data_IF_949458345801
#
_entry.id   IF_949458345801
#
_cell.length_a   1.000
_cell.length_b   1.000
_cell.length_c   1.000
_cell.angle_alpha   90.00
_cell.angle_beta   90.00
_cell.angle_gamma   90.00
#
_symmetry.space_group_name_H-M   'P 1'
#
loop_
_entity.id
_entity.type
_entity.pdbx_description
1 polymer ?
#
# COMPACT_ATOMS: atom_id res chain seq x y z
N UNK A 1 10.50 -19.90 -1.04
CA UNK A 1 11.23 -18.52 -0.48
C UNK A 1 12.80 -19.39 -1.00
N UNK A 2 13.40 -20.38 -1.42
CA UNK A 2 14.80 -20.91 -1.18
C UNK A 2 14.94 -20.72 -2.85
N UNK A 3 14.04 -20.49 -3.90
CA UNK A 3 14.45 -19.30 -5.20
C UNK A 3 14.30 -17.92 -5.12
N UNK A 4 13.59 -17.37 -4.24
CA UNK A 4 14.23 -15.96 -4.06
C UNK A 4 15.51 -15.49 -3.34
N UNK A 5 15.73 -16.42 -2.74
CA UNK A 5 17.02 -16.21 -1.26
C UNK A 5 18.19 -16.80 -2.37
N UNK A 6 18.49 -18.07 -2.91
CA UNK A 6 19.13 -18.83 -3.75
C UNK A 6 19.43 -19.04 -4.66
N UNK A 7 18.79 -18.27 -5.85
CA UNK A 7 18.70 -18.56 -7.28
C UNK A 7 19.74 -17.38 -7.78
N UNK A 8 20.83 -17.63 -8.08
CA UNK A 8 21.64 -17.02 -8.88
C UNK A 8 21.62 -15.77 -9.52
N UNK A 9 20.65 -15.90 -10.49
CA UNK A 9 19.65 -14.79 -11.22
C UNK A 9 18.80 -14.11 -10.99
N UNK A 10 18.01 -14.60 -9.43
CA UNK A 10 17.42 -13.77 -9.23
C UNK A 10 17.67 -12.32 -8.44
N UNK A 11 16.96 -11.15 -9.26
CA UNK A 11 17.22 -9.90 -9.22
C UNK A 11 16.56 -9.82 -7.59
N UNK A 12 15.43 -10.31 -7.40
CA UNK A 12 14.67 -9.84 -6.16
C UNK A 12 14.57 -10.61 -5.10
N UNK A 13 14.79 -9.98 -4.11
CA UNK A 13 15.00 -10.40 -2.24
C UNK A 13 14.21 -10.59 -1.49
N UNK A 14 13.69 -10.98 -0.86
CA UNK A 14 12.97 -11.07 0.43
C UNK A 14 11.94 -9.86 1.13
N UNK A 15 13.09 -9.14 0.92
CA UNK A 15 12.83 -7.22 1.13
C UNK A 15 12.84 -6.20 -0.03
N UNK A 16 12.21 -6.66 -1.17
CA UNK A 16 11.46 -6.24 -2.25
C UNK A 16 10.09 -6.73 -1.87
N UNK A 17 9.27 -7.32 -0.81
CA UNK A 17 8.16 -7.91 -1.31
C UNK A 17 7.19 -7.23 0.12
N UNK A 18 6.32 -6.78 -0.06
CA UNK A 18 5.53 -6.24 1.33
C UNK A 18 4.97 -7.14 1.83
N UNK A 19 4.59 -8.48 1.05
CA UNK A 19 4.20 -9.51 1.77
C UNK A 19 4.04 -10.71 1.11
N UNK A 20 3.82 -11.72 1.55
CA UNK A 20 3.60 -13.07 0.80
C UNK A 20 2.98 -14.22 1.18
N UNK A 21 2.28 -15.06 0.38
CA UNK A 21 1.34 -16.09 0.51
C UNK A 21 1.98 -17.80 0.18
N UNK A 22 2.79 -18.44 0.48
CA UNK A 22 3.13 -19.13 0.06
C UNK A 22 2.86 -21.01 0.43
N UNK A 23 1.65 -21.17 0.18
CA UNK A 23 0.89 -22.18 0.61
C UNK A 23 -0.41 -22.69 -0.41
N UNK A 24 -1.18 -23.89 -0.44
CA UNK A 24 -2.01 -24.15 -1.24
C UNK A 24 -3.30 -23.88 -0.97
N UNK A 25 -3.76 -22.99 -0.20
CA UNK A 25 -4.63 -22.60 -0.01
C UNK A 25 -5.60 -21.64 -1.60
N UNK A 26 -6.51 -21.42 -1.50
CA UNK A 26 -7.57 -20.66 -2.40
C UNK A 26 -6.62 -19.20 -2.50
N UNK A 27 -6.51 -18.89 -3.81
CA UNK A 27 -5.53 -17.67 -4.14
C UNK A 27 -6.56 -16.43 -3.85
N UNK A 28 -8.04 -16.58 -3.92
CA UNK A 28 -8.83 -15.28 -3.59
C UNK A 28 -8.65 -15.08 -1.75
N UNK A 29 -8.75 -15.96 -1.41
CA UNK A 29 -8.70 -16.14 0.32
C UNK A 29 -7.08 -15.34 0.68
N UNK A 30 -6.24 -16.01 -0.29
CA UNK A 30 -5.17 -15.20 0.30
C UNK A 30 -4.77 -14.12 -0.25
N UNK A 31 -5.25 -13.71 -0.91
CA UNK A 31 -5.49 -12.29 -1.70
C UNK A 31 -6.38 -10.93 -0.69
N UNK A 32 -7.47 -11.63 0.08
CA UNK A 32 -8.49 -11.28 1.13
C UNK A 32 -7.35 -10.83 2.45
N UNK A 33 -6.51 -11.82 2.68
CA UNK A 33 -6.02 -11.62 3.55
C UNK A 33 -4.32 -10.42 3.73
N UNK A 34 -3.88 -10.59 2.11
CA UNK A 34 -2.17 -9.87 2.12
C UNK A 34 -3.55 -8.28 1.95
N UNK A 35 -4.48 -7.72 1.47
CA UNK A 35 -5.10 -6.56 1.28
C UNK A 35 -5.49 -6.20 2.78
N UNK A 36 -5.97 -7.38 3.57
CA UNK A 36 -5.95 -6.71 4.93
C UNK A 36 -5.27 -6.63 5.74
N UNK A 37 -3.85 -7.56 5.75
CA UNK A 37 -2.40 -6.81 5.49
C UNK A 37 -1.91 -6.01 5.86
N UNK A 38 -2.17 -5.74 4.24
CA UNK A 38 -1.22 -4.33 3.82
C UNK A 38 -2.61 -3.18 4.01
N UNK A 39 -3.37 -2.79 3.90
CA UNK A 39 -5.10 -2.13 4.45
C UNK A 39 -5.02 -1.72 3.19
N UNK A 40 -4.99 -2.29 1.98
CA UNK A 40 -5.20 -1.88 0.46
C UNK A 40 -6.56 -2.33 0.59
N UNK A 41 -7.36 -1.50 -0.79
CA UNK A 41 -8.71 -2.10 -0.82
C UNK A 41 -8.35 -2.85 -2.58
N UNK A 42 -9.10 -4.03 -2.75
CA UNK A 42 -9.38 -4.83 -3.61
C UNK A 42 -8.94 -4.18 -5.25
N UNK A 43 -9.73 -3.13 -5.46
CA UNK A 43 -9.82 -2.00 -6.53
C UNK A 43 -8.31 -1.69 -7.04
N UNK A 44 -7.26 -1.78 -5.36
CA UNK A 44 -5.67 -1.24 -6.03
C UNK A 44 -4.59 -2.87 -6.32
N UNK A 45 -5.58 -3.89 -6.83
CA UNK A 45 -4.99 -5.40 -7.04
C UNK A 45 -5.42 -5.62 -8.04
N UNK A 46 -3.58 -5.89 -8.71
CA UNK A 46 -3.68 -6.59 -10.20
C UNK A 46 -3.18 -8.19 -9.83
N UNK A 47 -4.28 -9.30 -10.33
CA UNK A 47 -3.52 -10.19 -9.86
C UNK A 47 -3.56 -11.41 -11.56
N UNK A 48 -1.75 -11.55 -11.75
CA UNK A 48 -1.35 -12.31 -12.39
C UNK A 48 -0.42 -13.66 -12.26
N UNK A 49 -1.32 -14.60 -12.80
CA UNK A 49 -1.28 -15.96 -13.04
C UNK A 49 -0.93 -16.77 -14.14
N UNK A 50 0.22 -17.49 -14.49
CA UNK A 50 -0.14 -18.39 -15.55
C UNK A 50 -1.05 -19.69 -15.87
N UNK A 51 -1.40 -19.66 -14.67
CA UNK A 51 -2.96 -21.06 -14.77
C UNK A 51 -4.19 -20.25 -15.06
N UNK A 52 -4.79 -20.00 -15.91
CA UNK A 52 -6.25 -19.82 -16.96
C UNK A 52 -7.14 -19.86 -15.31
N UNK A 53 -7.00 -21.06 -14.85
CA UNK A 53 -8.26 -21.86 -13.92
C UNK A 53 -8.10 -20.86 -12.86
N UNK A 54 -6.94 -20.58 -11.97
CA UNK A 54 -7.27 -19.66 -11.14
C UNK A 54 -7.10 -17.70 -10.94
N UNK A 55 -6.79 -17.63 -12.85
CA UNK A 55 -7.35 -16.78 -12.83
C UNK A 55 -8.88 -16.08 -13.01
N UNK A 56 -9.58 -17.43 -12.99
CA UNK A 56 -10.77 -17.28 -13.51
C UNK A 56 -11.66 -17.19 -12.33
N UNK A 57 -11.16 -18.33 -11.37
CA UNK A 57 -11.56 -18.48 -10.20
C UNK A 57 -10.75 -16.74 -9.28
N UNK A 58 -10.06 -15.74 -9.20
CA UNK A 58 -10.06 -15.06 -8.69
C UNK A 58 -10.56 -14.29 -9.34
N UNK A 59 -11.36 -13.88 -10.67
CA UNK A 59 -12.08 -13.29 -11.24
C UNK A 59 -13.63 -13.18 -10.82
N UNK A 60 -14.06 -14.44 -10.80
CA UNK A 60 -14.87 -14.88 -10.19
C UNK A 60 -15.66 -14.56 -8.64
N UNK A 61 -14.66 -14.70 -7.87
CA UNK A 61 -14.63 -14.66 -6.35
C UNK A 61 -14.15 -13.23 -5.47
N UNK A 62 -13.42 -12.44 -6.74
CA UNK A 62 -13.36 -10.66 -5.93
C UNK A 62 -13.60 -9.86 -7.46
N UNK A 63 -14.87 -9.64 -7.97
CA UNK A 63 -14.72 -8.89 -8.62
C UNK A 63 -14.15 -6.90 -9.04
N UNK A 64 -13.76 -7.19 -8.08
CA UNK A 64 -13.31 -5.71 -7.94
C UNK A 64 -11.42 -5.66 -8.29
N UNK A 65 -11.02 -7.05 -8.09
CA UNK A 65 -9.41 -7.30 -8.05
C UNK A 65 -9.54 -7.21 -10.09
N UNK A 66 -8.56 -6.39 -10.81
CA UNK A 66 -8.06 -6.22 -11.79
C UNK A 66 -7.26 -7.61 -11.98
N UNK A 67 -7.95 -8.88 -13.15
CA UNK A 67 -7.25 -9.67 -13.71
C UNK A 67 -6.75 -9.55 -15.44
N UNK A 68 -5.59 -8.93 -15.70
CA UNK A 68 -5.64 -8.94 -16.88
C UNK A 68 -5.58 -10.59 -17.58
N UNK A 69 -5.60 -10.04 -19.17
CA UNK A 69 -5.56 -11.33 -19.91
C UNK A 69 -4.46 -11.84 -20.05
N UNK A 70 -3.57 -13.45 -19.51
CA UNK A 70 -2.72 -13.19 -19.84
C UNK A 70 -1.95 -14.11 -20.49
N UNK A 71 -1.03 -14.40 -21.26
CA UNK A 71 -0.96 -14.96 -22.52
C UNK A 71 -0.51 -16.65 -22.19
N UNK A 72 -0.38 -17.95 -22.75
CA UNK A 72 -0.10 -19.05 -22.20
C UNK A 72 1.26 -19.30 -22.69
N UNK A 73 2.04 -18.57 -23.02
CA UNK A 73 3.32 -19.02 -23.77
C UNK A 73 4.11 -17.75 -22.65
N UNK A 74 4.71 -18.69 -22.00
CA UNK A 74 5.92 -17.57 -21.02
C UNK A 74 7.02 -16.67 -21.88
N UNK A 75 7.16 -16.90 -23.58
CA UNK A 75 8.18 -16.08 -23.78
C UNK A 75 7.25 -14.75 -24.14
N UNK A 76 5.85 -14.83 -24.00
CA UNK A 76 5.28 -13.28 -24.19
C UNK A 76 5.17 -12.77 -22.57
N UNK A 77 5.30 -13.29 -21.14
CA UNK A 77 5.51 -12.76 -19.96
C UNK A 77 5.91 -11.18 -19.88
N UNK A 78 7.47 -11.09 -20.64
CA UNK A 78 7.75 -9.91 -20.29
C UNK A 78 6.58 -8.43 -20.91
N UNK A 79 6.60 -8.89 -22.40
CA UNK A 79 5.38 -8.53 -23.19
C UNK A 79 4.83 -7.67 -22.55
N UNK A 80 3.80 -9.06 -22.19
CA UNK A 80 2.62 -8.57 -21.50
C UNK A 80 2.69 -7.80 -20.23
N UNK A 81 3.65 -7.89 -19.40
CA UNK A 81 3.69 -7.46 -18.08
C UNK A 81 3.80 -6.01 -18.31
N UNK A 82 4.92 -4.93 -19.79
CA UNK A 82 5.08 -3.95 -20.35
C UNK A 82 4.48 -3.54 -20.46
N UNK A 83 3.18 -4.03 -21.56
CA UNK A 83 1.84 -3.65 -21.75
C UNK A 83 1.00 -3.41 -20.74
N UNK A 84 0.89 -3.68 -20.01
CA UNK A 84 0.02 -3.07 -18.39
C UNK A 84 0.08 -1.76 -18.28
N UNK A 85 -0.73 -0.77 -18.43
CA UNK A 85 -1.08 0.13 -17.96
C UNK A 85 -1.12 0.90 -16.89
N UNK A 86 -1.83 -0.13 -16.11
CA UNK A 86 -2.12 0.34 -14.32
C UNK A 86 -1.28 0.72 -13.44
N UNK A 87 -0.22 0.10 -14.22
CA UNK A 87 1.41 0.74 -13.33
C UNK A 87 1.61 2.30 -13.45
N UNK A 88 1.18 2.43 -14.34
CA UNK A 88 1.27 3.68 -15.18
C UNK A 88 1.32 4.84 -13.64
N UNK A 89 2.62 5.51 -13.81
CA UNK A 89 2.64 6.72 -12.79
C UNK A 89 3.11 7.47 -12.97
N UNK A 90 2.43 8.91 -13.29
CA UNK A 90 3.25 10.24 -13.97
C UNK A 90 4.19 10.45 -13.06
N UNK A 91 4.13 10.21 -12.10
CA UNK A 91 5.12 10.61 -10.67
C UNK A 91 4.89 9.59 -9.78
N UNK A 92 6.91 9.57 -9.16
CA UNK A 92 6.72 8.47 -8.24
C UNK A 92 7.82 9.54 -7.38
N UNK A 93 6.66 10.06 -5.87
CA UNK A 93 7.33 10.26 -5.00
C UNK A 93 8.20 9.46 -4.16
N UNK A 94 8.59 10.51 -3.25
CA UNK A 94 10.72 9.30 -2.04
C UNK A 94 9.43 8.44 -1.60
N UNK A 95 8.03 9.23 -0.83
CA UNK A 95 7.27 8.37 -0.06
C UNK A 95 6.69 7.03 -1.16
N UNK A 96 6.71 7.05 -2.53
CA UNK A 96 6.31 5.73 -3.33
C UNK A 96 7.32 5.02 -3.50
N UNK A 97 8.38 5.33 -3.39
CA UNK A 97 9.94 4.48 -3.91
C UNK A 97 9.99 3.50 -2.10
N UNK A 98 9.43 3.85 -1.14
CA UNK A 98 10.05 3.49 0.05
C UNK A 98 8.72 2.75 0.73
N UNK A 99 7.49 2.58 -0.21
CA UNK A 99 6.46 1.79 0.57
C UNK A 99 6.72 0.60 0.59
N UNK A 100 7.20 -0.26 0.44
CA UNK A 100 7.39 -1.48 0.15
C UNK A 100 8.02 -1.51 1.98
N UNK A 101 9.08 -0.68 2.16
CA UNK A 101 9.65 -0.80 3.42
C UNK A 101 8.92 -0.14 4.51
N UNK A 102 7.96 0.57 3.85
CA UNK A 102 6.67 1.07 5.20
C UNK A 102 5.83 -0.33 5.29
N UNK A 103 5.59 -0.98 4.61
CA UNK A 103 4.64 -2.40 4.30
C UNK A 103 5.27 -3.33 5.34
N UNK A 104 6.75 -3.30 5.30
CA UNK A 104 7.35 -4.38 6.18
C UNK A 104 7.62 -4.16 7.91
N UNK A 105 7.61 -3.19 7.99
CA UNK A 105 7.65 -2.12 9.31
C UNK A 105 6.04 -2.51 10.05
N UNK A 106 5.22 -1.90 9.17
CA UNK A 106 3.99 -2.20 9.62
C UNK A 106 3.23 -3.82 9.81
N UNK A 107 3.92 -4.82 9.18
CA UNK A 107 3.73 -5.85 9.44
C UNK A 107 4.77 -6.64 10.55
N UNK A 108 5.52 -6.38 11.12
CA UNK A 108 6.18 -6.27 12.22
C UNK A 108 5.70 -6.20 13.16
N UNK A 109 5.05 -4.36 13.26
CA UNK A 109 4.26 -3.37 14.21
C UNK A 109 2.91 -4.32 14.81
N UNK A 110 2.16 -5.01 13.71
CA UNK A 110 1.46 -5.69 14.21
C UNK A 110 1.37 -7.22 14.55
N UNK A 111 2.23 -8.07 13.99
CA UNK A 111 2.88 -8.84 14.61
C UNK A 111 3.55 -8.79 16.25
N UNK A 112 4.09 -7.57 16.24
CA UNK A 112 4.48 -7.13 17.72
C UNK A 112 3.23 -6.96 18.32
N UNK A 113 2.30 -5.99 18.20
CA UNK A 113 0.71 -5.74 19.12
C UNK A 113 0.03 -6.86 19.25
N UNK A 114 -0.02 -8.64 18.40
CA UNK A 114 -0.38 -9.79 18.41
C UNK A 114 0.02 -9.86 19.84
N UNK A 115 1.22 -10.06 20.20
CA UNK A 115 1.91 -10.76 21.18
C UNK A 115 2.20 -9.57 22.87
N UNK A 116 1.67 -9.01 22.68
CA UNK A 116 1.51 -7.68 24.13
C UNK A 116 0.06 -8.11 24.33
N UNK A 117 0.37 -8.28 25.81
CA UNK A 117 -0.95 -8.11 26.73
C UNK A 117 -2.08 -7.34 26.59
N UNK A 118 -1.68 -5.81 26.74
CA UNK A 118 -2.44 -4.60 26.62
C UNK A 118 -2.54 -3.62 25.34
N UNK A 119 -3.12 -2.63 24.97
CA UNK A 119 -3.02 -1.79 24.49
C UNK A 119 -1.96 -0.46 24.89
N UNK A 120 -1.81 -0.21 26.05
CA UNK A 120 -0.85 0.97 26.53
C UNK A 120 0.42 -0.11 26.93
N UNK A 121 0.62 -1.29 26.94
CA UNK A 121 2.25 -1.78 26.75
C UNK A 121 2.54 -1.84 25.64
N UNK A 122 1.34 -1.71 24.39
CA UNK A 122 1.98 -1.80 23.15
C UNK A 122 2.34 0.06 22.50
N UNK A 123 1.50 0.54 23.16
CA UNK A 123 1.86 1.99 22.94
C UNK A 123 3.09 2.84 23.34
N UNK A 124 3.29 2.27 24.31
CA UNK A 124 4.70 2.48 24.80
C UNK A 124 5.59 1.49 24.81
N UNK A 125 6.21 0.45 24.25
CA UNK A 125 6.91 0.24 22.88
C UNK A 125 7.11 0.97 21.86
N UNK A 126 6.12 1.35 21.28
CA UNK A 126 6.47 2.44 20.01
C UNK A 126 7.30 3.69 20.11
N UNK A 127 7.27 4.20 21.38
CA UNK A 127 7.95 5.24 21.59
C UNK A 127 7.78 6.54 20.42
N UNK A 128 6.36 6.65 20.47
CA UNK A 128 5.74 7.74 19.84
C UNK A 128 5.77 8.92 20.03
N UNK A 129 6.90 10.16 19.26
CA UNK A 129 7.02 10.95 19.34
C UNK A 129 6.30 12.10 18.61
N UNK A 130 5.32 12.84 19.27
CA UNK A 130 4.11 13.97 18.40
C UNK A 130 4.97 15.32 18.82
N UNK A 131 5.46 16.02 17.39
CA UNK A 131 5.86 17.28 17.26
C UNK A 131 4.81 17.93 16.97
N UNK A 132 4.19 18.77 17.18
CA UNK A 132 3.35 20.12 17.16
C UNK A 132 3.93 21.11 16.69
N UNK A 133 3.44 22.03 14.97
CA UNK A 133 3.68 22.96 15.05
C UNK A 133 2.73 24.34 14.24
N UNK A 134 2.79 25.39 14.25
CA UNK A 134 2.27 25.46 13.50
C UNK A 134 1.88 25.90 11.81
N UNK A 135 1.27 26.11 11.34
CA UNK A 135 1.32 26.18 9.76
C UNK A 135 2.24 27.60 9.21
N UNK A 136 2.91 27.34 8.72
CA UNK A 136 3.38 28.14 8.34
C UNK A 136 4.12 28.01 6.44
N UNK A 137 4.93 28.76 5.77
CA UNK A 137 5.00 28.99 4.44
C UNK A 137 6.31 27.47 3.86
N UNK A 138 7.31 27.34 5.41
CA UNK A 138 7.97 26.44 4.94
C UNK A 138 7.11 24.73 4.83
N UNK A 139 6.12 24.51 5.86
CA UNK A 139 5.03 23.33 5.98
C UNK A 139 4.29 23.29 5.35
N UNK A 140 3.90 24.30 4.88
CA UNK A 140 1.98 24.36 3.97
C UNK A 140 1.78 23.38 2.78
N UNK A 141 2.85 23.43 2.06
CA UNK A 141 2.97 22.33 0.97
C UNK A 141 2.96 21.31 1.52
N UNK A 142 3.87 20.48 2.63
CA UNK A 142 3.52 19.31 2.68
C UNK A 142 2.58 19.04 3.38
N UNK A 143 2.10 19.84 4.36
CA UNK A 143 0.62 19.69 4.96
C UNK A 143 -0.44 19.71 4.03
N UNK A 144 -0.96 20.53 3.21
CA UNK A 144 -1.96 20.39 1.78
C UNK A 144 -1.54 19.21 1.57
N UNK A 145 -0.54 18.34 1.23
CA UNK A 145 0.14 17.09 0.61
C UNK A 145 -0.12 16.23 1.01
N UNK A 146 -0.34 16.27 2.84
CA UNK A 146 -0.68 14.97 3.52
C UNK A 146 -2.33 15.21 3.60
N UNK A 147 -2.77 16.19 3.56
CA UNK A 147 -4.65 16.39 3.83
C UNK A 147 -5.02 15.85 2.70
N UNK A 148 -4.41 16.30 1.31
CA UNK A 148 -5.35 15.37 0.30
C UNK A 148 -4.89 13.94 0.08
N UNK A 149 -3.71 13.24 0.60
CA UNK A 149 -3.40 12.41 1.11
C UNK A 149 -4.10 11.30 1.55
N UNK A 150 -4.77 11.85 2.83
CA UNK A 150 -5.60 11.22 3.53
C UNK A 150 -7.02 10.86 3.62
N UNK A 151 -7.07 9.79 3.59
CA UNK A 151 -8.45 8.98 3.62
C UNK A 151 -9.26 8.37 4.66
N UNK A 152 -8.49 8.41 5.67
CA UNK A 152 -8.45 7.85 7.04
C UNK A 152 -8.91 8.79 7.68
N UNK A 153 -10.01 9.08 8.90
CA UNK A 153 -10.90 9.92 10.03
C UNK A 153 -11.02 10.81 9.27
N UNK A 154 -10.97 11.19 6.90
CA UNK A 154 -11.48 12.42 6.96
C UNK A 154 -12.68 12.46 6.35
N UNK A 155 -13.70 13.33 7.40
CA UNK A 155 -15.20 12.92 6.94
C UNK A 155 -15.47 13.84 5.96
N UNK A 156 -15.12 14.69 5.44
CA UNK A 156 -15.41 15.41 4.36
C UNK A 156 -14.84 15.18 3.16
N UNK A 157 -14.03 14.57 3.07
CA UNK A 157 -13.19 14.10 2.06
C UNK A 157 -12.72 15.29 0.76
N UNK A 158 -12.94 16.34 1.33
CA UNK A 158 -12.64 17.80 0.76
C UNK A 158 -11.00 18.33 -0.02
N UNK A 159 -10.90 18.24 -0.69
CA UNK A 159 -9.52 18.61 -1.36
C UNK A 159 -9.24 20.17 -1.45
N UNK A 160 -8.00 20.54 -0.28
CA UNK A 160 -7.52 21.34 -0.72
C UNK A 160 -6.44 21.79 -1.18
N UNK A 161 -6.18 22.88 -2.03
CA UNK A 161 -5.25 23.78 -2.44
C UNK A 161 -4.06 24.22 -1.14
N UNK A 162 -3.16 24.76 -1.46
CA UNK A 162 -2.23 25.40 -0.26
C UNK A 162 -3.03 27.00 -0.44
N UNK A 163 -3.35 27.67 -1.70
CA UNK A 163 -3.98 28.79 -0.93
C UNK A 163 -5.49 28.84 0.26
N UNK A 164 -6.34 27.66 -0.44
CA UNK A 164 -7.06 27.40 0.44
C UNK A 164 -6.77 27.51 1.87
N UNK A 165 -5.62 25.99 1.90
CA UNK A 165 -5.47 25.81 3.52
C UNK A 165 -5.08 26.95 3.89
N UNK A 166 -4.03 28.26 3.34
CA UNK A 166 -3.76 29.23 3.51
C UNK A 166 -4.84 30.33 4.71
N UNK A 167 -6.03 29.83 3.32
CA UNK A 167 -6.90 31.28 4.05
C UNK A 167 -7.50 30.81 4.83
N UNK A 168 -7.95 29.14 4.84
CA UNK A 168 -8.55 28.76 6.12
C UNK A 168 -7.58 28.74 7.44
N UNK A 169 -6.26 28.49 7.76
CA UNK A 169 -5.69 29.71 8.77
C UNK A 169 -5.74 30.37 9.22
N UNK A 170 -5.86 31.63 8.19
CA UNK A 170 -6.36 32.97 8.53
C UNK A 170 -7.30 33.49 9.47
N UNK A 171 -8.42 32.39 9.00
CA UNK A 171 -9.67 32.35 9.61
C UNK A 171 -9.52 32.37 10.88
N UNK A 172 -9.27 33.51 11.78
CA UNK A 172 -9.73 33.64 13.72
C UNK A 172 -10.54 32.55 14.18
N UNK A 173 -11.77 32.04 13.72
CA UNK A 173 -12.78 31.29 13.97
C UNK A 173 -12.48 29.47 13.52
N UNK A 174 -11.29 29.37 12.95
CA UNK A 174 -10.77 27.77 13.17
C UNK A 174 -9.08 27.62 13.84
N UNK A 175 -9.30 28.19 14.76
CA UNK A 175 -7.88 27.77 15.47
C UNK A 175 -8.82 26.56 16.11
N UNK A 176 -7.85 25.09 16.44
CA UNK A 176 -7.88 24.60 17.25
C UNK A 176 -7.62 24.34 19.28
#
# INVERSE_FOLDING_TARGET
LDAINNHPEMLLRQDDFAGWRINWDDKAKNILELVEELNLGLQSVVFIDNNPVERARVKEALPEVYVPDWPDNSMYYKQALQNLRCFDNPSISKEDSEKTKMYAVERERKILKKNVPSLDEWLQTLQIVVKVDSLNETNIKRATQLLNKTNQMNLSTRRLSENELAAWEKCNDNSF
#
